data_IF_901907370470
#
_entry.id   IF_901907370470
#
_cell.length_a   1.000
_cell.length_b   1.000
_cell.length_c   1.000
_cell.angle_alpha   90.00
_cell.angle_beta   90.00
_cell.angle_gamma   90.00
#
_symmetry.space_group_name_H-M   'P 1'
#
loop_
_entity.id
_entity.type
_entity.pdbx_description
1 polymer ?
#
# COMPACT_ATOMS: atom_id res chain seq x y z
N UNK A 1 9.79 -7.73 -6.92
CA UNK A 1 8.94 -6.72 -6.13
C UNK A 1 7.45 -6.89 -5.93
N UNK A 2 6.93 -6.07 -6.44
CA UNK A 2 5.54 -6.25 -6.73
C UNK A 2 4.87 -7.68 -6.74
N UNK A 3 5.50 -8.59 -7.00
CA UNK A 3 5.21 -10.02 -6.49
C UNK A 3 4.81 -10.27 -5.19
N UNK A 4 6.25 -10.28 -4.40
CA UNK A 4 6.27 -10.32 -3.12
C UNK A 4 5.36 -9.42 -1.98
N UNK A 5 4.91 -8.22 -2.63
CA UNK A 5 3.81 -6.79 -2.43
C UNK A 5 2.77 -7.57 -1.98
N UNK A 6 2.24 -7.90 -3.59
CA UNK A 6 1.16 -8.70 -3.54
C UNK A 6 0.41 -10.04 -3.06
N UNK A 7 1.62 -10.70 -2.95
CA UNK A 7 1.91 -12.21 -2.08
C UNK A 7 1.09 -11.68 -0.52
N UNK A 8 2.21 -10.47 -0.20
CA UNK A 8 1.68 -10.14 1.09
C UNK A 8 0.06 -9.55 1.01
N UNK A 9 -0.31 -9.06 0.38
CA UNK A 9 -1.67 -8.35 0.15
C UNK A 9 -3.10 -9.51 0.10
N UNK A 10 -2.45 -10.71 -0.56
CA UNK A 10 -3.46 -11.65 -0.69
C UNK A 10 -3.16 -12.66 0.69
N UNK A 11 -2.88 -12.99 1.36
CA UNK A 11 -2.13 -13.62 2.63
C UNK A 11 -2.78 -12.63 3.43
N UNK A 12 -2.78 -11.41 3.72
CA UNK A 12 -3.80 -10.26 4.45
C UNK A 12 -5.53 -10.40 4.42
N UNK A 13 -5.62 -10.56 2.60
CA UNK A 13 -6.85 -10.57 2.99
C UNK A 13 -7.47 -11.94 3.04
N UNK A 14 -6.60 -13.30 2.88
CA UNK A 14 -6.79 -14.20 3.41
C UNK A 14 -7.52 -14.50 5.17
N UNK A 15 -6.15 -13.67 5.62
CA UNK A 15 -6.70 -13.44 7.22
C UNK A 15 -7.86 -12.99 7.49
N UNK A 16 -7.96 -11.89 6.55
CA UNK A 16 -9.64 -10.62 7.31
C UNK A 16 -10.59 -11.68 7.00
N UNK A 17 -10.79 -12.19 6.00
CA UNK A 17 -11.59 -13.39 4.83
C UNK A 17 -11.93 -14.69 6.44
N UNK A 18 -10.96 -15.10 6.84
CA UNK A 18 -10.47 -16.27 8.23
C UNK A 18 -11.21 -15.22 9.06
N UNK A 19 -10.65 -14.36 9.76
CA UNK A 19 -11.28 -13.94 10.54
C UNK A 19 -12.95 -13.43 10.72
N UNK A 20 -13.40 -12.95 8.94
CA UNK A 20 -14.89 -12.85 9.16
C UNK A 20 -15.45 -13.79 8.84
N UNK A 21 -15.17 -15.64 8.64
CA UNK A 21 -16.10 -16.60 8.69
C UNK A 21 -15.91 -17.34 9.48
N UNK A 22 -15.35 -17.16 10.72
CA UNK A 22 -14.72 -17.93 11.96
C UNK A 22 -15.92 -18.03 13.23
N UNK A 23 -17.12 -19.19 13.11
CA UNK A 23 -17.76 -19.43 14.29
C UNK A 23 -17.33 -19.56 15.70
N UNK A 24 -18.43 -18.37 16.33
CA UNK A 24 -17.82 -17.65 17.59
C UNK A 24 -18.25 -19.19 18.75
N UNK A 25 -18.47 -19.62 18.60
CA UNK A 25 -18.14 -21.26 20.21
C UNK A 25 -17.16 -21.66 19.81
N UNK A 26 -15.98 -21.49 19.02
CA UNK A 26 -14.68 -22.35 19.20
C UNK A 26 -13.50 -21.25 19.24
N UNK A 27 -13.78 -20.18 19.78
CA UNK A 27 -13.25 -19.04 19.49
C UNK A 27 -11.90 -18.51 20.77
N UNK A 28 -12.12 -19.33 22.06
CA UNK A 28 -10.92 -19.01 23.19
C UNK A 28 -9.61 -20.16 22.40
N UNK A 29 -9.50 -20.95 21.76
CA UNK A 29 -8.41 -21.35 21.67
C UNK A 29 -7.95 -20.97 19.99
N UNK A 30 -8.84 -20.52 19.46
CA UNK A 30 -8.42 -19.62 18.38
C UNK A 30 -8.19 -18.03 18.62
N UNK A 31 -8.24 -17.80 19.31
CA UNK A 31 -7.82 -16.36 19.56
C UNK A 31 -6.29 -16.51 19.96
N UNK A 32 -5.29 -17.23 20.77
CA UNK A 32 -4.28 -17.35 20.58
C UNK A 32 -3.53 -17.12 18.89
N UNK A 33 -4.44 -18.41 18.28
CA UNK A 33 -3.93 -18.39 16.82
C UNK A 33 -3.77 -16.87 16.02
N UNK A 34 -5.12 -16.21 16.17
CA UNK A 34 -5.09 -15.07 15.33
C UNK A 34 -4.32 -13.88 15.96
N UNK A 35 -3.76 -13.88 17.24
CA UNK A 35 -3.04 -12.99 17.84
C UNK A 35 -1.30 -13.65 17.31
N UNK A 36 -1.33 -14.69 17.51
CA UNK A 36 0.18 -14.91 16.47
C UNK A 36 0.42 -14.93 14.96
N UNK A 37 -0.88 -15.38 14.57
CA UNK A 37 -1.18 -14.99 12.79
C UNK A 37 -0.75 -13.79 12.81
N UNK A 38 -1.55 -12.20 13.44
CA UNK A 38 -1.53 -11.11 12.97
C UNK A 38 -0.10 -10.67 13.50
N UNK A 39 0.60 -11.33 14.60
CA UNK A 39 2.01 -10.56 14.93
C UNK A 39 3.06 -11.16 14.33
N UNK A 40 2.86 -12.03 12.92
CA UNK A 40 3.51 -12.83 12.16
C UNK A 40 3.21 -11.79 10.80
N UNK A 41 2.35 -11.84 10.71
CA UNK A 41 1.78 -10.62 9.65
C UNK A 41 2.62 -9.53 9.71
N UNK A 42 2.33 -8.49 11.10
CA UNK A 42 2.90 -7.72 11.24
C UNK A 42 4.38 -7.44 10.76
N UNK A 43 5.26 -8.44 11.75
CA UNK A 43 6.54 -8.48 11.35
C UNK A 43 7.04 -8.54 10.14
N UNK A 44 7.02 -9.39 8.99
CA UNK A 44 6.47 -9.80 7.87
C UNK A 44 6.65 -8.70 7.30
N UNK A 45 5.51 -7.96 7.56
CA UNK A 45 5.41 -6.57 6.27
C UNK A 45 5.87 -5.76 7.10
N UNK A 46 6.54 -5.40 8.30
CA UNK A 46 7.51 -4.69 8.94
C UNK A 46 8.76 -4.91 8.19
N UNK A 47 9.59 -5.94 8.20
CA UNK A 47 10.33 -6.43 7.15
C UNK A 47 10.64 -6.42 5.59
N UNK A 48 9.26 -6.83 4.91
CA UNK A 48 8.98 -5.89 4.20
C UNK A 48 9.09 -4.60 3.57
N UNK A 49 8.96 -3.40 4.78
CA UNK A 49 8.66 -2.15 4.41
C UNK A 49 9.84 -1.48 4.01
N UNK A 50 10.86 -2.28 5.49
CA UNK A 50 12.35 -1.67 5.55
C UNK A 50 13.03 -2.75 4.73
N UNK A 51 13.17 -3.57 3.78
CA UNK A 51 13.72 -3.74 3.18
C UNK A 51 13.29 -3.41 1.40
N UNK A 52 12.22 -3.04 0.90
CA UNK A 52 11.65 -2.62 0.24
C UNK A 52 11.64 -1.11 0.03
N UNK A 53 12.23 0.02 1.08
CA UNK A 53 12.13 1.03 1.19
C UNK A 53 13.21 2.02 -0.14
N UNK A 54 14.58 1.39 0.36
CA UNK A 54 14.68 1.87 -0.38
C UNK A 54 14.78 1.50 -1.89
N UNK A 55 14.88 0.28 -2.53
CA UNK A 55 14.55 -0.41 -3.66
C UNK A 55 13.52 0.90 -4.45
N UNK A 56 12.52 1.22 -3.81
CA UNK A 56 10.84 1.58 -3.92
C UNK A 56 11.41 2.89 -4.44
N UNK A 57 11.57 3.41 -3.06
CA UNK A 57 12.37 5.22 -3.53
C UNK A 57 13.45 4.93 -4.91
N UNK A 58 13.76 4.39 -5.13
CA UNK A 58 15.18 4.08 -6.72
C UNK A 58 14.14 4.18 -8.12
N UNK A 59 12.70 2.94 -7.82
CA UNK A 59 12.21 2.91 -8.83
C UNK A 59 11.48 4.06 -8.79
N UNK A 60 10.75 4.69 -7.89
CA UNK A 60 10.21 6.14 -7.99
C UNK A 60 10.74 6.97 -8.59
N UNK A 61 12.06 7.47 -8.10
CA UNK A 61 12.74 8.57 -8.32
C UNK A 61 13.23 8.65 -9.91
N UNK A 62 13.37 7.26 -10.56
CA UNK A 62 13.74 6.91 -11.96
C UNK A 62 11.65 6.84 -12.66
N UNK A 63 11.24 6.81 -11.86
CA UNK A 63 10.00 6.69 -12.92
C UNK A 63 9.39 8.07 -13.06
N UNK A 64 9.67 8.93 -12.19
CA UNK A 64 9.48 10.54 -12.25
C UNK A 64 10.46 10.99 -13.15
N UNK A 65 11.60 10.85 -12.93
CA UNK A 65 13.07 11.46 -14.19
C UNK A 65 12.56 11.50 -15.73
N UNK A 66 11.95 10.26 -15.72
CA UNK A 66 11.26 9.56 -17.04
C UNK A 66 10.29 10.33 -17.23
N UNK A 67 9.77 10.63 -16.59
CA UNK A 67 8.36 11.30 -17.00
C UNK A 67 8.40 12.45 -17.09
N UNK A 68 9.65 13.56 -16.64
CA UNK A 68 10.07 14.63 -16.68
C UNK A 68 10.76 14.94 -17.96
N UNK A 69 11.96 13.80 -18.14
CA UNK A 69 12.45 14.16 -19.23
C UNK A 69 11.69 14.26 -20.86
N UNK A 70 10.50 12.97 -20.52
CA UNK A 70 9.88 12.73 -21.32
C UNK A 70 8.83 14.44 -22.02
N UNK A 71 8.54 14.73 -20.81
CA UNK A 71 7.48 15.67 -20.61
C UNK A 71 8.19 16.96 -21.28
N UNK A 72 9.81 16.85 -20.70
CA UNK A 72 10.47 18.09 -21.45
C UNK A 72 10.89 18.03 -22.75
N UNK A 73 10.86 16.71 -23.54
CA UNK A 73 10.98 17.07 -24.57
C UNK A 73 9.98 16.79 -25.77
N UNK A 74 9.02 16.35 -25.39
CA UNK A 74 7.98 16.35 -26.27
C UNK A 74 6.92 17.92 -26.19
N UNK A 75 7.39 18.70 -25.21
CA UNK A 75 7.58 20.19 -25.16
C UNK A 75 8.33 20.97 -26.54
N UNK A 76 9.17 19.96 -27.22
CA UNK A 76 10.34 20.34 -28.25
C UNK A 76 9.51 20.20 -29.13
N UNK A 77 9.54 21.30 -30.18
CA UNK A 77 8.51 21.73 -31.22
C UNK A 77 9.25 20.92 -32.91
N UNK A 78 10.76 20.41 -32.52
CA UNK A 78 11.20 19.52 -33.73
C UNK A 78 11.80 18.00 -33.37
N UNK A 79 11.01 16.88 -32.73
CA UNK A 79 11.09 15.80 -32.29
C UNK A 79 11.28 14.82 -33.87
N UNK A 80 12.61 14.10 -34.29
CA UNK A 80 12.55 13.09 -34.99
C UNK A 80 11.31 12.20 -34.65
N UNK A 81 10.79 11.06 -35.54
CA UNK A 81 9.34 10.44 -35.27
C UNK A 81 9.91 9.05 -34.50
N UNK A 82 11.29 8.98 -34.75
CA UNK A 82 12.03 7.81 -34.03
C UNK A 82 11.59 7.45 -32.64
N UNK A 83 12.04 8.83 -32.43
CA UNK A 83 12.66 9.59 -31.19
C UNK A 83 11.19 9.34 -30.06
N UNK A 84 10.36 9.93 -30.92
CA UNK A 84 8.57 10.32 -30.06
C UNK A 84 8.60 8.89 -29.88
N UNK A 85 8.43 7.92 -30.67
CA UNK A 85 8.29 6.08 -30.27
C UNK A 85 8.92 6.29 -28.65
N UNK A 86 10.04 6.31 -28.54
CA UNK A 86 11.15 6.01 -26.83
C UNK A 86 10.64 6.73 -26.00
N UNK A 87 10.03 7.90 -26.56
CA UNK A 87 9.83 9.02 -25.89
C UNK A 87 8.52 8.49 -25.07
N UNK A 88 7.49 8.07 -26.08
CA UNK A 88 5.99 7.56 -25.70
C UNK A 88 6.13 6.80 -24.69
N UNK A 89 6.84 5.61 -25.32
CA UNK A 89 7.01 4.29 -24.04
C UNK A 89 7.56 3.99 -23.03
N UNK A 90 8.84 5.07 -22.68
CA UNK A 90 9.38 6.05 -21.57
C UNK A 90 8.54 6.53 -20.58
N UNK A 91 7.59 7.43 -21.25
CA UNK A 91 6.53 7.79 -20.89
C UNK A 91 5.28 6.80 -19.97
N UNK A 92 4.80 5.96 -20.85
CA UNK A 92 3.72 5.06 -20.10
C UNK A 92 4.50 4.05 -19.39
N UNK A 93 5.94 3.43 -19.64
CA UNK A 93 6.41 3.16 -18.39
C UNK A 93 6.65 3.27 -17.56
N UNK A 94 6.82 4.82 -17.28
CA UNK A 94 6.90 5.39 -15.81
C UNK A 94 5.66 5.97 -15.66
N UNK A 95 4.40 6.09 -15.65
CA UNK A 95 2.95 6.18 -15.37
C UNK A 95 2.37 4.49 -15.25
N UNK A 96 2.84 3.59 -15.79
CA UNK A 96 2.57 2.47 -15.44
C UNK A 96 3.23 1.75 -14.07
N UNK A 97 4.95 2.00 -14.22
CA UNK A 97 5.42 1.77 -12.69
C UNK A 97 4.74 2.48 -11.90
N UNK A 98 4.59 3.65 -11.49
CA UNK A 98 4.15 4.38 -10.64
C UNK A 98 2.52 3.94 -10.19
N UNK A 99 1.73 4.15 -11.19
CA UNK A 99 0.36 2.99 -10.74
C UNK A 99 0.66 1.85 -9.94
N UNK A 100 1.55 0.60 -10.39
CA UNK A 100 1.88 -0.28 -9.99
C UNK A 100 2.17 -0.35 -8.43
N UNK A 101 3.41 0.58 -8.36
CA UNK A 101 3.73 0.90 -7.56
C UNK A 101 2.76 1.23 -5.77
N UNK A 102 1.84 2.71 -6.40
CA UNK A 102 0.57 2.83 -5.46
C UNK A 102 0.02 1.67 -5.18
N UNK A 103 -0.57 1.51 -6.07
CA UNK A 103 -2.02 0.07 -6.24
C UNK A 103 -1.44 -0.74 -5.05
N UNK A 104 -0.37 -1.63 -5.92
CA UNK A 104 0.40 -2.78 -5.01
C UNK A 104 0.42 -2.30 -3.52
N UNK A 105 1.11 -1.21 -3.40
CA UNK A 105 1.42 -1.11 -1.98
C UNK A 105 0.47 -0.21 -1.05
N UNK A 106 -0.20 0.10 -1.69
CA UNK A 106 -1.27 0.45 -0.87
C UNK A 106 -2.18 -0.58 -0.63
N UNK A 107 -2.53 -1.56 -0.80
CA UNK A 107 -3.41 -2.95 -0.87
C UNK A 107 -2.82 -3.29 0.66
N UNK A 108 -1.88 -3.57 1.25
CA UNK A 108 -1.06 -3.81 2.41
C UNK A 108 -2.02 -3.05 3.85
N UNK A 109 -1.59 -1.88 3.93
CA UNK A 109 -2.66 -1.10 4.89
C UNK A 109 -3.93 -0.86 4.89
N UNK A 110 -4.49 -0.69 3.78
CA UNK A 110 -5.66 -0.92 3.55
C UNK A 110 -6.55 -2.29 3.96
N UNK A 111 -5.51 -3.62 3.63
CA UNK A 111 -6.20 -4.83 4.49
C UNK A 111 -5.91 -4.86 6.08
N UNK A 112 -5.21 -4.23 6.51
CA UNK A 112 -4.33 -4.14 7.94
C UNK A 112 -5.49 -3.16 8.55
N UNK A 113 -6.16 -2.15 8.24
CA UNK A 113 -7.49 -1.47 8.51
C UNK A 113 -8.64 -1.95 8.21
N UNK A 114 -8.83 -2.93 7.43
CA UNK A 114 -10.10 -4.06 7.35
C UNK A 114 -10.06 -4.76 8.73
N UNK A 115 -9.16 -5.42 8.72
CA UNK A 115 -8.79 -6.14 9.67
C UNK A 115 -8.88 -5.85 11.23
N UNK A 116 -8.41 -4.55 11.39
CA UNK A 116 -8.73 -3.88 12.64
C UNK A 116 -10.12 -3.36 12.74
N UNK A 117 -10.79 -2.77 11.56
CA UNK A 117 -12.06 -2.59 11.72
C UNK A 117 -13.20 -3.66 11.81
N UNK A 118 -12.75 -5.19 11.32
CA UNK A 118 -13.49 -6.37 11.93
C UNK A 118 -13.01 -6.56 13.16
N UNK A 119 -11.99 -6.68 14.07
CA UNK A 119 -11.48 -6.81 15.26
C UNK A 119 -12.36 -5.85 15.82
N UNK A 120 -12.44 -4.28 15.40
CA UNK A 120 -13.71 -3.77 16.44
C UNK A 120 -15.10 -3.64 16.53
N UNK A 121 -15.61 -4.79 15.05
CA UNK A 121 -16.78 -4.97 15.10
C UNK A 121 -17.02 -6.09 15.92
N UNK A 122 -15.99 -6.89 16.20
CA UNK A 122 -16.04 -8.20 16.92
C UNK A 122 -16.51 -7.95 18.78
N UNK A 123 -15.30 -7.00 19.23
CA UNK A 123 -15.46 -6.58 20.18
C UNK A 123 -16.65 -5.92 20.90
N UNK A 124 -17.11 -5.09 19.99
CA UNK A 124 -18.60 -4.44 20.27
C UNK A 124 -19.39 -5.28 20.16
N UNK A 125 -19.59 -6.15 19.39
CA UNK A 125 -20.49 -7.43 19.45
C UNK A 125 -20.78 -8.38 20.53
N UNK A 126 -19.26 -8.60 20.78
CA UNK A 126 -19.56 -9.42 21.83
C UNK A 126 -18.95 -8.68 23.33
N UNK A 127 -19.05 -7.45 23.51
CA UNK A 127 -19.00 -6.67 25.02
C UNK A 127 -20.95 -6.73 25.26
N UNK A 128 -21.56 -6.39 24.18
CA UNK A 128 -23.12 -6.74 24.82
C UNK A 128 -23.73 -8.28 24.72
N UNK A 129 -22.53 -9.31 23.77
CA UNK A 129 -23.46 -10.62 24.51
C UNK A 129 -23.10 -12.16 25.36
N UNK A 130 -22.06 -11.26 26.13
CA UNK A 130 -21.10 -12.08 27.26
C UNK A 130 -21.21 -13.60 26.84
N UNK A 131 -20.11 -13.50 25.82
CA UNK A 131 -19.98 -14.57 25.05
C UNK A 131 -18.25 -15.04 25.08
N UNK A 132 -17.33 -13.90 25.39
CA UNK A 132 -15.97 -13.63 25.18
C UNK A 132 -15.20 -13.74 27.04
N UNK A 133 -14.47 -14.26 27.04
CA UNK A 133 -13.70 -14.18 28.50
C UNK A 133 -12.66 -12.90 27.94
N UNK A 134 -12.90 -11.91 29.30
CA UNK A 134 -12.05 -10.88 29.52
C UNK A 134 -10.70 -10.89 29.09
N UNK A 135 -10.15 -11.78 29.03
CA UNK A 135 -8.72 -12.06 28.70
C UNK A 135 -8.36 -11.93 27.15
N UNK A 136 -10.02 -12.26 26.68
CA UNK A 136 -9.88 -12.38 25.26
C UNK A 136 -10.00 -11.30 24.51
N UNK A 137 -10.87 -10.64 25.16
CA UNK A 137 -11.07 -8.52 24.76
C UNK A 137 -10.30 -8.34 24.94
N UNK A 138 -9.25 -8.37 25.85
CA UNK A 138 -7.97 -7.54 26.28
C UNK A 138 -7.12 -8.18 24.96
N UNK A 139 -6.91 -9.11 24.36
CA UNK A 139 -6.10 -9.79 23.23
C UNK A 139 -6.46 -8.93 21.87
N UNK A 140 -7.78 -9.01 21.55
CA UNK A 140 -7.94 -8.13 20.80
C UNK A 140 -8.13 -6.63 20.33
N UNK A 141 -8.11 -5.72 22.08
CA UNK A 141 -8.25 -4.69 22.05
C UNK A 141 -6.85 -3.99 21.84
N UNK A 142 -6.00 -5.33 22.29
CA UNK A 142 -4.15 -5.21 21.72
C UNK A 142 -4.03 -4.92 20.50
N UNK A 143 -4.24 -5.88 19.75
CA UNK A 143 -4.29 -5.94 17.81
C UNK A 143 -4.97 -5.19 17.34
N UNK A 144 -6.31 -4.49 17.87
CA UNK A 144 -7.05 -3.37 17.29
C UNK A 144 -6.04 -2.00 17.28
N UNK A 145 -5.21 -1.61 18.77
CA UNK A 145 -4.26 -0.67 19.08
C UNK A 145 -3.20 -0.43 18.06
N UNK A 146 -2.66 -1.72 17.51
CA UNK A 146 -1.67 -1.55 17.34
C UNK A 146 -1.27 -0.32 15.82
N UNK A 147 -0.24 0.04 15.13
CA UNK A 147 -0.20 1.07 14.31
C UNK A 147 -0.32 0.30 12.96
N UNK A 148 -0.76 0.90 12.05
CA UNK A 148 -0.93 0.16 10.58
C UNK A 148 0.46 0.81 9.99
N UNK A 149 1.01 -0.43 9.80
CA UNK A 149 2.49 0.08 8.56
C UNK A 149 2.11 0.55 7.22
N UNK A 150 2.18 1.73 6.99
CA UNK A 150 2.17 1.96 5.54
C UNK A 150 3.42 1.22 4.97
N UNK A 151 3.57 0.72 3.37
CA UNK A 151 4.75 0.90 2.72
C UNK A 151 5.09 2.43 2.19
N UNK A 152 6.40 2.92 2.70
CA UNK A 152 7.14 4.21 2.38
C UNK A 152 8.31 3.96 1.63
N UNK A 153 8.48 4.49 0.28
CA UNK A 153 9.75 5.14 0.01
C UNK A 153 10.95 5.90 0.96
N UNK A 154 12.01 5.08 1.12
CA UNK A 154 12.71 6.06 1.65
C UNK A 154 12.35 7.00 3.15
N UNK A 155 11.35 6.35 3.44
CA UNK A 155 10.61 7.24 5.01
C UNK A 155 10.17 8.37 4.42
N UNK A 156 9.85 9.01 3.24
CA UNK A 156 9.56 10.14 2.55
C UNK A 156 8.25 10.26 1.92
N UNK A 157 7.50 8.88 1.43
CA UNK A 157 6.66 9.35 0.46
C UNK A 157 5.85 7.42 0.96
N UNK A 158 4.62 7.88 1.46
CA UNK A 158 3.71 6.81 1.65
C UNK A 158 2.98 6.24 0.79
N UNK A 159 2.50 5.45 0.21
CA UNK A 159 2.11 4.47 -0.80
C UNK A 159 0.29 4.64 -0.36
N UNK A 160 -0.42 5.82 -0.71
CA UNK A 160 -1.31 5.66 -0.34
C UNK A 160 -2.18 5.76 -1.68
N UNK A 161 -3.49 5.93 -2.13
CA UNK A 161 -4.05 6.06 -3.67
C UNK A 161 -3.99 7.82 -3.56
N UNK A 162 -4.69 8.08 -2.60
CA UNK A 162 -4.00 9.74 -2.66
C UNK A 162 -2.43 10.25 -3.29
N UNK A 163 -2.05 9.40 -2.91
CA UNK A 163 -0.25 9.99 -4.02
C UNK A 163 -0.40 9.66 -5.39
N UNK A 164 -1.26 9.23 -6.15
CA UNK A 164 -1.58 9.04 -7.45
C UNK A 164 -1.58 10.26 -7.68
N UNK A 165 -2.83 11.09 -7.26
CA UNK A 165 -3.24 12.12 -6.90
C UNK A 165 -2.46 13.30 -7.28
N UNK A 166 -1.63 13.58 -6.06
CA UNK A 166 -0.63 14.15 -5.90
C UNK A 166 0.50 14.19 -7.08
N UNK A 167 0.85 13.06 -7.64
CA UNK A 167 2.02 12.57 -8.79
C UNK A 167 1.52 13.06 -10.16
N UNK A 168 0.11 12.92 -10.50
CA UNK A 168 -0.49 13.78 -11.27
C UNK A 168 -0.61 15.03 -11.13
N UNK A 169 -0.54 15.12 -10.08
CA UNK A 169 -0.71 17.04 -9.87
C UNK A 169 0.69 17.85 -9.94
N UNK A 170 1.73 17.00 -9.37
CA UNK A 170 2.95 17.13 -9.63
C UNK A 170 3.41 17.77 -10.53
N UNK A 171 3.09 16.50 -12.16
CA UNK A 171 3.65 16.26 -13.25
C UNK A 171 2.95 17.48 -13.61
N UNK A 172 1.21 17.89 -13.97
CA UNK A 172 0.99 19.39 -14.43
C UNK A 172 1.34 20.17 -14.38
N UNK A 173 1.53 20.57 -13.03
CA UNK A 173 1.87 21.61 -12.56
C UNK A 173 3.11 21.97 -13.29
N UNK A 174 4.43 21.13 -12.82
CA UNK A 174 5.66 21.49 -13.67
C UNK A 174 5.38 21.32 -15.13
N UNK A 175 4.80 20.57 -15.69
CA UNK A 175 4.33 20.52 -16.99
C UNK A 175 4.28 22.23 -17.35
N UNK A 176 2.89 22.33 -16.97
CA UNK A 176 2.21 23.65 -17.11
C UNK A 176 3.52 24.63 -16.95
N UNK A 177 4.44 25.01 -15.79
CA UNK A 177 5.37 25.68 -15.97
C UNK A 177 6.50 25.70 -16.47
N UNK A 178 6.90 24.69 -17.21
CA UNK A 178 7.50 24.37 -18.27
C UNK A 178 7.27 24.96 -19.38
N UNK A 179 5.82 24.85 -19.97
CA UNK A 179 5.45 25.45 -21.28
C UNK A 179 4.94 27.28 -20.92
N UNK A 180 4.99 27.58 -19.93
CA UNK A 180 4.82 28.68 -19.57
C UNK A 180 6.44 29.64 -19.59
N UNK A 181 7.38 29.13 -19.05
CA UNK A 181 9.22 29.37 -19.13
C UNK A 181 9.29 29.17 -20.64
N UNK A 182 8.53 28.99 -21.35
CA UNK A 182 8.89 29.01 -22.87
C UNK A 182 8.42 29.85 -23.99
#
# INVERSE_FOLDING_TARGET
MLVVIHRCGVFLHKFSNDLKNTDFTVFSAKCHEFANGYNLIEEKTRLLRDVFSTPLFIILLRSFFNLYIALSTSLRQEVPLYLMVDISSSMFTGVFVIISLTIGNSKIPEYMLEIKATIGSLIDKHKFGKLMDRKEIEVFERMEKKDVIYMSACGMVNFRRSFLLTSFGTLFTYGLLLVNLK
#
